data_IF_542768847862
#
_entry.id   IF_542768847862
#
_cell.length_a   1.000
_cell.length_b   1.000
_cell.length_c   1.000
_cell.angle_alpha   90.00
_cell.angle_beta   90.00
_cell.angle_gamma   90.00
#
_symmetry.space_group_name_H-M   'P 1'
#
loop_
_entity.id
_entity.type
_entity.pdbx_description
1 polymer ?
#
# COMPACT_ATOMS: atom_id res chain seq x y z
N UNK A 1 14.88 -36.26 -10.23
CA UNK A 1 16.18 -35.63 -10.30
C UNK A 1 16.12 -34.45 -11.50
N UNK A 2 15.76 -35.20 -12.49
CA UNK A 2 15.97 -34.41 -14.29
C UNK A 2 14.15 -33.64 -14.11
N UNK A 3 13.28 -33.97 -13.78
CA UNK A 3 11.95 -33.25 -13.59
C UNK A 3 12.06 -31.91 -12.77
N UNK A 4 12.76 -32.13 -11.94
CA UNK A 4 12.79 -31.09 -10.98
C UNK A 4 13.71 -30.25 -11.29
N UNK A 5 15.06 -30.41 -11.84
CA UNK A 5 15.66 -29.14 -12.43
C UNK A 5 15.38 -28.90 -13.40
N UNK A 6 14.35 -29.29 -14.53
CA UNK A 6 13.61 -28.40 -15.54
C UNK A 6 12.16 -27.91 -14.81
N UNK A 7 11.75 -28.25 -13.87
CA UNK A 7 10.63 -27.28 -13.27
C UNK A 7 11.03 -25.82 -12.32
N UNK A 8 12.54 -26.20 -12.10
CA UNK A 8 13.54 -25.33 -11.16
C UNK A 8 13.84 -24.06 -12.27
N UNK A 9 14.39 -24.65 -13.40
CA UNK A 9 14.65 -23.83 -14.57
C UNK A 9 13.78 -23.15 -15.31
N UNK A 10 12.41 -24.04 -15.37
CA UNK A 10 10.82 -23.18 -15.70
C UNK A 10 10.71 -22.27 -14.72
N UNK A 11 10.35 -22.27 -13.11
CA UNK A 11 10.50 -21.57 -12.45
C UNK A 11 11.34 -20.21 -12.11
N UNK A 12 12.66 -20.49 -12.65
CA UNK A 12 13.56 -19.21 -12.57
C UNK A 12 13.69 -18.79 -13.41
N UNK A 13 12.81 -19.09 -14.91
CA UNK A 13 12.64 -18.07 -16.06
C UNK A 13 10.53 -17.31 -16.22
N UNK A 14 10.22 -18.27 -15.21
CA UNK A 14 9.11 -17.22 -14.62
C UNK A 14 9.18 -16.35 -13.75
N UNK A 15 9.40 -14.82 -14.38
CA UNK A 15 9.95 -13.97 -13.18
C UNK A 15 8.56 -13.44 -12.25
N UNK A 16 6.85 -13.79 -12.59
CA UNK A 16 6.11 -14.23 -11.24
C UNK A 16 5.95 -15.20 -10.35
N UNK A 17 6.88 -16.02 -10.60
CA UNK A 17 6.87 -16.92 -9.24
C UNK A 17 8.13 -16.27 -7.89
N UNK A 18 8.54 -15.44 -8.61
CA UNK A 18 9.09 -14.25 -7.03
C UNK A 18 8.49 -13.49 -6.37
N UNK A 19 7.61 -13.02 -7.09
CA UNK A 19 6.77 -11.73 -6.43
C UNK A 19 5.11 -12.76 -6.16
N UNK A 20 4.84 -13.47 -6.74
CA UNK A 20 3.76 -14.16 -6.04
C UNK A 20 4.51 -14.88 -4.53
N UNK A 21 5.16 -15.50 -4.76
CA UNK A 21 6.14 -16.22 -3.51
C UNK A 21 6.08 -14.87 -2.37
N UNK A 22 6.33 -13.71 -2.75
CA UNK A 22 6.56 -12.16 -1.71
C UNK A 22 5.48 -12.06 -1.23
N UNK A 23 4.49 -12.42 -1.93
CA UNK A 23 2.52 -11.95 -1.82
C UNK A 23 2.56 -13.10 -1.10
N UNK A 24 2.66 -14.42 -1.15
CA UNK A 24 1.80 -15.46 -0.02
C UNK A 24 2.78 -15.50 0.87
N UNK A 25 4.19 -15.18 1.22
CA UNK A 25 4.49 -15.12 2.68
C UNK A 25 4.14 -13.73 3.25
N UNK A 26 4.15 -12.74 2.26
CA UNK A 26 3.61 -11.21 3.06
C UNK A 26 1.84 -11.69 4.04
N UNK A 27 0.76 -12.10 2.92
CA UNK A 27 -0.42 -12.74 3.67
C UNK A 27 0.34 -13.60 4.72
N UNK A 28 1.11 -14.89 4.81
CA UNK A 28 1.05 -16.03 5.68
C UNK A 28 1.50 -14.83 7.01
N UNK A 29 2.52 -14.41 6.86
CA UNK A 29 3.40 -13.80 7.99
C UNK A 29 1.90 -12.50 8.45
N UNK A 30 1.41 -11.48 7.88
CA UNK A 30 0.42 -11.14 8.54
C UNK A 30 -0.83 -11.79 9.16
N UNK A 31 -1.32 -12.95 8.71
CA UNK A 31 -1.93 -14.04 8.76
C UNK A 31 -1.78 -14.51 10.29
N UNK A 32 -0.67 -15.13 10.20
CA UNK A 32 0.03 -15.54 11.17
C UNK A 32 0.02 -14.90 12.61
N UNK A 33 0.66 -13.74 12.62
CA UNK A 33 0.70 -12.39 13.60
C UNK A 33 -0.50 -11.83 14.53
N UNK A 34 -1.19 -11.41 13.37
CA UNK A 34 -2.73 -11.24 13.57
C UNK A 34 -3.55 -12.60 14.67
N UNK A 35 -3.95 -13.40 13.94
CA UNK A 35 -4.32 -14.54 14.71
C UNK A 35 -3.22 -15.01 16.01
N UNK A 36 -2.34 -14.98 16.02
CA UNK A 36 -1.16 -14.95 17.54
C UNK A 36 -1.04 -14.36 17.99
N UNK A 37 -1.69 -12.82 17.73
CA UNK A 37 -1.59 -11.92 19.05
C UNK A 37 -2.95 -11.28 19.45
N UNK A 38 -4.09 -11.92 18.61
CA UNK A 38 -5.49 -11.43 18.34
C UNK A 38 -5.57 -9.71 19.69
N UNK A 39 -4.40 -8.97 18.11
CA UNK A 39 -4.91 -6.98 19.09
C UNK A 39 -5.12 -6.17 17.79
N UNK A 40 -5.93 -5.71 17.71
CA UNK A 40 -6.55 -4.74 16.65
C UNK A 40 -5.79 -3.99 16.41
N UNK A 41 -4.88 -3.46 17.45
CA UNK A 41 -3.99 -2.22 17.35
C UNK A 41 -2.97 -2.63 16.28
N UNK A 42 -2.48 -4.16 16.23
CA UNK A 42 -1.86 -4.70 15.32
C UNK A 42 -2.28 -4.09 13.93
N UNK A 43 -3.75 -4.12 13.38
CA UNK A 43 -4.08 -3.93 12.65
C UNK A 43 -4.16 -2.59 11.88
N UNK A 44 -4.56 -2.18 12.94
CA UNK A 44 -4.16 -0.68 13.06
C UNK A 44 -2.90 -0.02 12.53
N UNK A 45 -1.74 -0.98 12.96
CA UNK A 45 -0.09 -0.75 12.79
C UNK A 45 -0.09 -0.48 11.28
N UNK A 46 -0.49 -2.29 11.36
CA UNK A 46 -0.36 -2.33 9.53
C UNK A 46 -0.72 -1.66 8.84
N UNK A 47 -2.08 -1.15 8.85
CA UNK A 47 -2.47 0.01 8.05
C UNK A 47 -1.69 1.19 8.01
N UNK A 48 -1.34 1.11 8.86
CA UNK A 48 -0.37 2.73 8.58
C UNK A 48 0.92 2.85 8.26
N UNK A 49 1.43 1.56 8.56
CA UNK A 49 2.82 0.82 7.79
C UNK A 49 2.65 0.78 6.29
N UNK A 50 1.78 0.08 6.38
CA UNK A 50 1.43 -0.17 4.65
C UNK A 50 0.94 1.18 3.93
N UNK A 51 0.45 2.59 4.46
CA UNK A 51 0.38 3.66 3.63
C UNK A 51 1.03 4.62 3.76
N UNK A 52 2.53 4.32 4.99
CA UNK A 52 3.55 4.75 4.85
C UNK A 52 4.25 4.70 3.70
N UNK A 53 4.51 3.19 3.42
CA UNK A 53 4.88 2.76 2.84
C UNK A 53 4.74 2.95 1.20
N UNK A 54 3.43 3.03 0.46
CA UNK A 54 2.89 3.51 -0.74
C UNK A 54 3.65 5.24 -0.72
N UNK A 55 3.30 5.95 0.34
CA UNK A 55 3.16 7.38 0.51
C UNK A 55 4.87 7.39 -0.12
N UNK A 56 5.93 6.64 0.27
CA UNK A 56 7.30 6.31 0.10
C UNK A 56 7.82 6.22 -1.37
N UNK A 57 6.85 4.78 -1.99
CA UNK A 57 6.65 4.47 -3.00
C UNK A 57 6.11 5.55 -4.36
N UNK A 58 5.21 6.27 -3.81
CA UNK A 58 4.41 6.91 -4.81
C UNK A 58 5.84 7.98 -5.17
N UNK A 59 6.39 8.57 -3.74
CA UNK A 59 7.66 9.56 -4.39
C UNK A 59 8.26 9.48 -4.87
N UNK A 60 9.11 8.06 -4.77
CA UNK A 60 10.23 7.48 -5.36
C UNK A 60 10.26 6.63 -6.60
N UNK A 61 9.10 5.70 -6.80
CA UNK A 61 8.96 5.06 -7.88
C UNK A 61 8.15 5.50 -8.48
N UNK A 62 6.80 6.20 -8.65
CA UNK A 62 6.31 6.73 -9.23
C UNK A 62 6.52 8.42 -9.82
N UNK A 63 6.76 9.35 -8.84
CA UNK A 63 7.32 10.40 -8.98
C UNK A 63 8.45 10.66 -9.09
N UNK A 64 9.30 9.96 -9.29
CA UNK A 64 11.11 10.01 -9.35
C UNK A 64 11.38 8.77 -9.87
N UNK A 65 10.86 7.85 -11.00
CA UNK A 65 11.31 6.64 -11.39
C UNK A 65 12.80 6.17 -11.04
N UNK A 66 12.45 6.18 -9.69
CA UNK A 66 13.70 5.36 -9.30
C UNK A 66 14.34 4.11 -9.34
N UNK A 67 13.78 3.39 -9.88
CA UNK A 67 13.70 1.98 -10.14
C UNK A 67 12.38 0.86 -11.34
N UNK A 68 12.28 -0.27 -11.98
CA UNK A 68 11.62 -0.71 -12.31
C UNK A 68 11.08 -2.35 -11.92
N UNK A 69 10.16 -2.91 -11.34
CA UNK A 69 10.23 -4.43 -11.36
C UNK A 69 9.33 -5.08 -12.88
N UNK A 70 9.99 -6.37 -12.87
CA UNK A 70 9.36 -6.51 -14.03
C UNK A 70 8.66 -8.06 -14.32
N UNK A 71 7.65 -8.51 -13.15
CA UNK A 71 6.84 -9.38 -12.91
C UNK A 71 6.53 -10.06 -14.00
N UNK A 72 6.14 -9.78 -15.08
CA UNK A 72 5.43 -9.97 -16.36
C UNK A 72 3.85 -11.37 -15.85
N UNK A 73 3.31 -10.27 -15.16
CA UNK A 73 1.85 -10.72 -14.65
C UNK A 73 0.84 -10.42 -15.28
N UNK A 74 1.39 -8.62 -15.56
CA UNK A 74 -0.15 -7.97 -16.50
C UNK A 74 0.41 -7.67 -17.72
N UNK A 75 -0.42 -7.25 -19.09
CA UNK A 75 -0.15 -6.77 -20.46
C UNK A 75 0.45 -5.42 -20.50
N UNK A 76 -0.45 -4.60 -19.56
CA UNK A 76 0.27 -3.14 -19.49
C UNK A 76 1.79 -3.19 -18.88
N UNK A 77 2.38 -2.50 -19.54
CA UNK A 77 4.27 -3.06 -18.68
C UNK A 77 4.41 -1.85 -17.56
N UNK A 78 3.42 -0.20 -17.63
CA UNK A 78 3.18 -0.05 -16.47
C UNK A 78 2.71 -0.22 -14.90
N UNK A 79 1.50 -0.83 -15.51
CA UNK A 79 0.91 -1.87 -14.04
C UNK A 79 1.24 -2.89 -14.10
N UNK A 80 2.32 -3.64 -14.46
CA UNK A 80 3.08 -4.91 -14.34
C UNK A 80 4.23 -4.07 -13.19
N UNK A 81 5.12 -3.45 -13.90
CA UNK A 81 5.67 -2.23 -12.86
C UNK A 81 5.25 -2.00 -11.87
N UNK A 82 4.59 -1.33 -11.52
CA UNK A 82 3.46 -0.88 -10.52
C UNK A 82 3.12 -2.12 -9.88
N UNK A 83 2.69 -2.95 -10.04
CA UNK A 83 2.51 -4.36 -9.45
C UNK A 83 3.46 -4.91 -8.76
N UNK A 84 4.93 -5.25 -9.54
CA UNK A 84 6.16 -5.55 -8.67
C UNK A 84 6.15 -4.41 -7.20
N UNK A 85 6.14 -3.47 -7.67
CA UNK A 85 6.43 -2.56 -6.32
C UNK A 85 5.54 -2.53 -5.52
N UNK A 86 4.51 -2.74 -5.84
CA UNK A 86 3.27 -3.10 -4.89
C UNK A 86 3.35 -3.95 -3.88
N UNK A 87 3.96 -5.43 -4.45
CA UNK A 87 4.32 -6.42 -3.74
C UNK A 87 5.21 -6.21 -3.46
N UNK A 88 6.69 -6.18 -3.67
CA UNK A 88 7.69 -6.27 -2.99
C UNK A 88 7.80 -5.27 -2.23
N UNK A 89 7.54 -4.02 -2.26
CA UNK A 89 7.71 -2.57 -1.44
C UNK A 89 6.72 -2.72 -0.44
N UNK A 90 5.53 -1.94 -0.65
CA UNK A 90 3.82 -1.59 -0.75
C UNK A 90 3.67 -2.87 0.12
N UNK A 91 3.88 -4.07 0.01
CA UNK A 91 2.93 -5.22 0.94
C UNK A 91 4.06 -5.61 1.55
N UNK A 92 5.27 -6.42 0.87
CA UNK A 92 6.18 -7.21 1.91
C UNK A 92 6.96 -6.60 3.07
N UNK A 93 7.34 -5.44 2.67
CA UNK A 93 7.85 -4.36 4.11
C UNK A 93 7.34 -4.26 5.07
N UNK A 94 6.02 -4.07 5.30
CA UNK A 94 4.87 -3.64 6.07
C UNK A 94 5.01 -4.93 7.08
N UNK A 95 4.83 -5.78 6.17
CA UNK A 95 4.36 -7.22 6.53
C UNK A 95 5.18 -7.65 7.53
N UNK A 96 6.30 -7.78 7.28
CA UNK A 96 7.67 -8.35 8.09
C UNK A 96 8.22 -6.73 9.12
N UNK A 97 7.72 -5.75 9.12
CA UNK A 97 7.47 -4.61 10.07
C UNK A 97 6.39 -5.31 11.00
N UNK A 98 5.41 -5.45 10.86
CA UNK A 98 4.15 -5.65 11.56
C UNK A 98 4.72 -6.97 12.24
N UNK A 99 5.38 -7.81 11.41
CA UNK A 99 5.87 -9.51 12.92
C UNK A 99 7.05 -9.20 13.12
N UNK A 100 7.94 -7.85 13.19
CA UNK A 100 8.95 -7.30 13.90
C UNK A 100 8.65 -6.54 15.44
N UNK A 101 7.74 -5.94 14.96
CA UNK A 101 7.06 -5.21 16.07
C UNK A 101 5.82 -6.29 16.96
N UNK A 102 4.95 -6.63 16.40
CA UNK A 102 4.12 -7.96 17.28
C UNK A 102 4.64 -8.67 18.12
N UNK A 103 6.09 -9.26 17.65
CA UNK A 103 6.94 -10.45 18.88
C UNK A 103 8.30 -9.94 19.48
N UNK A 104 8.01 -8.37 19.45
CA UNK A 104 9.30 -7.11 20.03
C UNK A 104 10.10 -7.37 19.65
N UNK A 105 10.47 -8.19 18.84
CA UNK A 105 12.23 -8.70 18.50
C UNK A 105 12.90 -7.55 18.50
N UNK A 106 14.21 -8.07 19.35
CA UNK A 106 15.41 -6.70 19.50
C UNK A 106 15.97 -5.96 17.65
N UNK A 107 16.27 -5.14 18.18
CA UNK A 107 16.90 -3.84 17.35
C UNK A 107 18.11 -4.61 16.15
N UNK A 108 18.74 -6.05 16.60
CA UNK A 108 19.47 -7.04 15.86
C UNK A 108 18.75 -7.21 14.96
N UNK A 109 17.53 -8.21 14.95
CA UNK A 109 16.37 -8.34 13.89
C UNK A 109 16.53 -7.64 12.84
N UNK A 110 15.99 -6.09 13.43
CA UNK A 110 16.00 -4.85 12.35
C UNK A 110 17.23 -5.03 11.04
N UNK A 111 18.43 -5.08 11.53
CA UNK A 111 19.69 -5.17 10.48
C UNK A 111 19.38 -6.49 9.80
N UNK A 112 19.13 -7.91 10.24
CA UNK A 112 18.96 -8.76 10.05
C UNK A 112 17.51 -9.14 8.46
N UNK A 113 16.96 -8.50 8.99
CA UNK A 113 15.70 -7.81 8.08
C UNK A 113 16.20 -7.01 7.05
N UNK A 114 16.74 -5.88 7.02
CA UNK A 114 16.94 -5.10 5.79
C UNK A 114 17.91 -6.10 4.98
N UNK A 115 18.87 -6.76 5.68
CA UNK A 115 20.00 -7.08 5.26
C UNK A 115 19.30 -8.86 4.07
N UNK A 116 18.26 -9.05 4.56
CA UNK A 116 17.60 -9.95 3.67
C UNK A 116 16.99 -9.61 2.95
N UNK A 117 16.23 -8.15 2.93
CA UNK A 117 15.64 -7.41 2.02
C UNK A 117 16.32 -6.89 0.78
N UNK A 118 17.35 -6.58 1.44
CA UNK A 118 18.75 -5.92 0.23
C UNK A 118 19.04 -7.29 -0.72
N UNK A 119 19.28 -8.49 0.19
CA UNK A 119 19.59 -8.90 -0.61
C UNK A 119 18.64 -10.19 -1.40
N UNK A 120 17.37 -10.13 -1.49
CA UNK A 120 16.65 -10.37 -2.46
C UNK A 120 16.88 -9.33 -3.47
N UNK A 121 16.93 -8.03 -3.41
CA UNK A 121 16.64 -6.67 -4.12
C UNK A 121 17.99 -7.32 -5.09
N UNK A 122 19.56 -7.49 -5.05
CA UNK A 122 20.27 -8.37 -5.48
C UNK A 122 19.76 -9.19 -5.92
N UNK A 123 19.25 -10.38 -5.80
CA UNK A 123 19.12 -11.61 -6.05
C UNK A 123 17.83 -11.02 -7.17
N UNK A 124 16.72 -10.07 -7.36
CA UNK A 124 15.97 -9.50 -8.56
C UNK A 124 16.89 -8.58 -9.99
N UNK A 125 18.25 -7.79 -8.89
CA UNK A 125 19.07 -7.65 -10.50
C UNK A 125 19.46 -8.80 -10.95
N UNK A 126 19.97 -9.83 -10.17
CA UNK A 126 20.87 -10.83 -10.74
C UNK A 126 19.95 -11.37 -11.90
N UNK A 127 18.43 -11.63 -11.60
CA UNK A 127 17.83 -12.32 -12.28
C UNK A 127 17.29 -11.42 -13.63
N UNK A 128 17.58 -9.90 -13.78
CA UNK A 128 16.93 -9.25 -14.54
C UNK A 128 15.70 -9.02 -14.32
N UNK A 129 15.04 -8.87 -13.23
CA UNK A 129 13.20 -8.95 -12.76
C UNK A 129 13.40 -7.93 -12.56
N UNK A 130 14.23 -6.98 -11.73
CA UNK A 130 14.53 -5.72 -11.35
C UNK A 130 15.59 -4.78 -11.20
N UNK A 131 15.70 -3.20 -11.88
CA UNK A 131 16.57 -2.89 -12.63
C UNK A 131 16.57 -1.28 -11.81
N UNK A 132 17.79 -1.27 -11.34
CA UNK A 132 17.88 0.02 -10.22
C UNK A 132 18.18 1.71 -11.91
N UNK A 133 17.56 2.65 -11.64
CA UNK A 133 18.01 3.84 -12.24
C UNK A 133 18.65 4.60 -11.69
N UNK A 134 18.14 5.19 -10.40
CA UNK A 134 19.66 5.87 -9.72
C UNK A 134 19.54 5.45 -8.11
N UNK A 135 18.25 4.40 -7.70
CA UNK A 135 18.32 3.54 -6.56
C UNK A 135 19.32 2.97 -6.25
N UNK A 136 20.17 3.00 -5.16
CA UNK A 136 20.99 2.08 -4.98
C UNK A 136 20.56 1.25 -3.51
N UNK A 137 20.96 0.01 -4.13
CA UNK A 137 20.22 -1.21 -2.90
C UNK A 137 20.44 -0.90 -1.16
N UNK A 138 21.77 0.37 -0.79
CA UNK A 138 22.66 0.58 0.16
C UNK A 138 21.04 1.96 0.65
N UNK A 139 20.54 2.18 0.03
CA UNK A 139 19.57 3.35 0.26
C UNK A 139 18.01 2.13 0.48
N UNK A 140 17.83 1.78 -0.01
CA UNK A 140 17.22 0.18 0.58
C UNK A 140 17.19 -0.48 2.18
N UNK A 141 18.72 -0.73 2.20
CA UNK A 141 19.08 -1.11 3.11
C UNK A 141 18.86 -0.09 4.35
N UNK A 142 19.34 1.16 4.16
CA UNK A 142 19.48 2.29 5.08
C UNK A 142 17.61 2.71 5.46
N UNK A 143 17.13 3.08 4.51
CA UNK A 143 15.54 3.02 4.91
C UNK A 143 14.92 2.55 5.09
N UNK A 144 14.71 0.90 4.97
CA UNK A 144 14.01 -0.41 6.14
C UNK A 144 14.84 -0.40 7.28
N UNK A 145 16.18 0.21 7.45
CA UNK A 145 16.34 -0.04 9.23
C UNK A 145 15.72 1.71 9.85
N UNK A 146 15.80 2.64 8.86
CA UNK A 146 14.43 3.78 9.47
C UNK A 146 13.41 3.69 9.57
N UNK A 147 12.74 2.36 8.67
CA UNK A 147 11.12 2.28 8.65
C UNK A 147 10.85 1.02 9.36
N UNK A 148 12.07 0.25 10.15
CA UNK A 148 11.19 -0.89 11.15
C UNK A 148 11.87 -0.01 12.72
N UNK A 149 12.78 1.16 12.51
CA UNK A 149 12.37 2.76 13.76
C UNK A 149 11.37 2.89 13.95
N UNK A 150 10.79 3.76 13.23
CA UNK A 150 9.01 4.26 12.76
C UNK A 150 8.36 3.33 12.81
N UNK A 151 8.44 2.12 12.84
CA UNK A 151 7.21 0.99 12.81
C UNK A 151 6.93 0.59 14.47
N UNK A 152 8.66 0.34 15.37
CA UNK A 152 8.31 0.62 16.84
C UNK A 152 7.95 1.78 17.18
N UNK A 153 8.41 3.21 17.19
CA UNK A 153 7.80 4.17 17.52
C UNK A 153 6.37 4.20 17.70
N UNK A 154 6.19 4.27 16.06
CA UNK A 154 4.52 4.56 16.03
C UNK A 154 3.78 3.42 17.01
N UNK A 155 3.95 1.76 17.01
CA UNK A 155 2.91 1.06 17.79
C UNK A 155 3.83 0.97 19.40
N UNK A 156 4.45 1.92 19.41
CA UNK A 156 4.34 2.39 20.96
C UNK A 156 3.51 3.92 21.43
N UNK A 157 3.56 4.41 19.86
CA UNK A 157 2.39 5.49 20.46
C UNK A 157 0.78 5.39 20.01
N UNK A 158 0.43 4.19 19.22
CA UNK A 158 -0.39 3.68 19.24
C UNK A 158 -1.63 3.16 20.30
N UNK A 159 -0.36 2.12 21.24
CA UNK A 159 -0.83 1.48 22.87
C UNK A 159 -0.76 2.52 23.61
N UNK A 160 0.40 3.46 24.00
CA UNK A 160 0.29 4.64 25.06
C UNK A 160 -0.48 6.03 24.36
N UNK A 161 -1.95 6.54 25.36
CA UNK A 161 -2.50 7.82 25.08
C UNK A 161 -1.86 8.67 24.33
N UNK A 162 -1.60 8.89 22.87
CA UNK A 162 -1.25 9.17 21.64
C UNK A 162 -1.22 10.43 22.23
N UNK A 163 -0.78 11.71 21.57
CA UNK A 163 -0.86 13.09 21.23
C UNK A 163 -2.36 13.26 19.91
N UNK A 164 -3.20 14.10 20.27
CA UNK A 164 -4.46 14.31 19.26
C UNK A 164 -3.92 14.03 17.67
N UNK A 165 -2.76 14.55 17.57
CA UNK A 165 -1.89 14.80 16.01
C UNK A 165 -1.81 13.34 15.40
N UNK A 166 -0.55 12.71 16.26
CA UNK A 166 -0.74 10.77 15.68
C UNK A 166 -1.64 10.35 15.54
N UNK A 167 -2.64 10.62 16.56
CA UNK A 167 -4.03 9.82 16.04
C UNK A 167 -5.09 9.88 14.84
N UNK A 168 -4.36 11.51 14.68
CA UNK A 168 -5.07 11.86 13.11
C UNK A 168 -4.49 11.44 12.08
N UNK A 169 -2.95 11.33 11.90
CA UNK A 169 -2.29 10.70 11.07
C UNK A 169 -2.55 9.56 10.93
N UNK A 170 -2.63 8.32 12.17
CA UNK A 170 -2.83 7.36 12.39
C UNK A 170 -4.47 6.99 11.23
N UNK A 171 -5.25 8.07 11.35
CA UNK A 171 -6.68 7.73 10.78
C UNK A 171 -6.80 8.17 9.54
N UNK A 172 -5.94 9.06 8.98
CA UNK A 172 -5.29 9.26 7.79
C UNK A 172 -4.78 7.96 7.13
N UNK A 173 -3.74 7.94 7.81
CA UNK A 173 -3.03 6.41 6.89
C UNK A 173 -3.98 4.81 6.96
N UNK A 174 -4.88 4.80 7.94
CA UNK A 174 -5.43 3.41 7.57
C UNK A 174 -6.78 3.96 6.76
N UNK A 175 -7.52 5.28 6.43
CA UNK A 175 -8.45 5.46 5.30
C UNK A 175 -7.71 5.27 4.05
N UNK A 176 -6.23 5.95 3.64
CA UNK A 176 -5.25 5.77 2.62
C UNK A 176 -5.17 4.61 2.31
N UNK A 177 -4.61 3.45 3.37
CA UNK A 177 -4.37 2.33 2.85
C UNK A 177 -5.27 1.40 2.32
N UNK A 178 -6.93 1.68 3.20
CA UNK A 178 -7.67 0.28 2.83
C UNK A 178 -8.54 1.28 1.32
N UNK A 179 -8.80 2.59 1.13
CA UNK A 179 -8.77 2.79 -0.31
C UNK A 179 -7.79 2.46 -1.31
N UNK A 180 -7.10 2.53 -0.92
CA UNK A 180 -5.70 1.94 -1.83
C UNK A 180 -5.52 0.73 -2.29
N UNK A 181 -5.77 -0.13 -1.10
CA UNK A 181 -6.25 -1.73 -1.04
C UNK A 181 -7.75 -2.59 -2.10
N UNK A 182 -8.34 -1.69 -1.33
CA UNK A 182 -10.50 -1.83 -1.88
C UNK A 182 -9.81 -1.02 -3.92
N UNK A 183 -8.78 -0.58 -4.05
CA UNK A 183 -8.89 -0.48 -5.79
C UNK A 183 -8.36 -1.11 -6.76
N UNK A 184 -6.92 -1.78 -5.96
CA UNK A 184 -6.00 -2.35 -6.63
C UNK A 184 -6.85 -3.06 -7.65
N UNK A 185 -7.82 -3.81 -7.29
CA UNK A 185 -7.88 -5.09 -8.24
C UNK A 185 -8.82 -4.16 -9.52
N UNK A 186 -9.65 -2.64 -10.03
CA UNK A 186 -9.92 -2.56 -11.10
C UNK A 186 -8.75 -1.58 -11.45
N UNK A 187 -7.76 -0.94 -10.92
CA UNK A 187 -6.55 0.05 -11.48
C UNK A 187 -5.77 -1.23 -12.33
N UNK A 188 -5.20 -2.37 -11.54
CA UNK A 188 -4.66 -3.22 -12.16
C UNK A 188 -5.30 -4.03 -13.31
N UNK A 189 -6.71 -4.09 -13.18
CA UNK A 189 -7.46 -4.66 -14.63
C UNK A 189 -7.99 -3.66 -15.25
N UNK A 190 -6.99 -2.52 -15.46
CA UNK A 190 -7.33 -1.24 -16.51
C UNK A 190 -8.76 -0.76 -16.58
N UNK A 191 -9.55 -0.84 -15.48
CA UNK A 191 -10.79 -0.35 -15.79
C UNK A 191 -11.00 0.95 -15.58
N UNK A 192 -10.45 1.69 -15.17
CA UNK A 192 -10.55 3.06 -15.38
C UNK A 192 -9.18 4.16 -15.44
N UNK A 193 -9.20 4.97 -16.05
CA UNK A 193 -8.02 6.09 -16.24
C UNK A 193 -8.52 7.25 -15.96
N UNK A 194 -7.41 8.06 -15.42
CA UNK A 194 -7.29 9.67 -15.70
C UNK A 194 -6.84 10.41 -16.57
N UNK A 195 -7.30 10.45 -17.73
CA UNK A 195 -6.79 11.19 -18.97
C UNK A 195 -5.97 12.51 -18.88
N UNK A 196 -4.90 12.26 -18.71
CA UNK A 196 -3.93 13.77 -17.98
C UNK A 196 -2.31 13.87 -18.39
N UNK A 197 -1.96 14.73 -18.93
CA UNK A 197 -0.59 14.31 -19.84
C UNK A 197 0.69 15.20 -18.89
N UNK A 198 0.64 14.74 -17.57
CA UNK A 198 1.55 14.81 -16.75
C UNK A 198 3.43 14.13 -16.63
N UNK A 199 3.01 13.10 -17.77
CA UNK A 199 4.34 12.40 -17.77
C UNK A 199 4.29 11.66 -19.01
N UNK A 200 5.22 11.18 -19.69
CA UNK A 200 5.44 10.88 -20.98
C UNK A 200 4.25 9.36 -21.28
N UNK A 201 4.30 8.54 -20.13
CA UNK A 201 3.86 7.74 -20.17
C UNK A 201 2.11 7.56 -19.18
N UNK A 202 1.52 7.50 -20.49
CA UNK A 202 -0.19 7.98 -19.95
C UNK A 202 -0.55 6.76 -18.60
N UNK A 203 -0.34 5.53 -18.63
CA UNK A 203 -0.48 4.72 -17.32
C UNK A 203 0.43 5.08 -16.18
N UNK A 204 1.34 6.05 -16.42
CA UNK A 204 2.19 6.76 -15.33
C UNK A 204 1.54 7.98 -14.41
N UNK A 205 0.87 8.79 -15.42
CA UNK A 205 0.21 10.29 -15.40
C UNK A 205 -1.06 9.61 -14.54
N UNK A 206 -2.29 8.51 -15.27
CA UNK A 206 -2.90 8.13 -14.86
C UNK A 206 -2.99 7.64 -13.05
N UNK A 207 -1.86 7.14 -12.79
CA UNK A 207 -1.46 6.85 -11.83
C UNK A 207 -1.29 7.48 -10.66
N UNK A 208 -0.57 8.80 -10.95
CA UNK A 208 -0.08 9.68 -10.22
C UNK A 208 -1.52 10.52 -9.59
N UNK A 209 -2.63 10.84 -11.04
CA UNK A 209 -3.73 11.57 -10.77
C UNK A 209 -4.26 10.63 -9.56
N UNK A 210 -4.94 9.26 -9.47
CA UNK A 210 -5.38 8.57 -8.73
C UNK A 210 -4.64 8.47 -7.11
N UNK A 211 -3.62 8.38 -7.44
CA UNK A 211 -2.70 8.55 -5.67
C UNK A 211 -3.15 9.30 -5.01
N UNK A 212 -3.01 11.40 -5.86
CA UNK A 212 -3.67 12.55 -5.31
C UNK A 212 -5.02 12.29 -4.80
N UNK A 213 -5.67 11.72 -5.98
CA UNK A 213 -6.88 11.81 -5.61
C UNK A 213 -7.40 10.68 -4.42
N UNK A 214 -6.90 9.26 -4.08
CA UNK A 214 -6.42 8.75 -3.42
C UNK A 214 -6.27 9.82 -1.95
N UNK A 215 -5.31 10.03 -1.87
CA UNK A 215 -4.62 11.58 -0.97
C UNK A 215 -5.85 12.39 -0.29
N UNK A 216 -6.41 12.90 -1.13
CA UNK A 216 -7.73 13.81 -0.71
C UNK A 216 -8.85 12.81 0.21
N UNK A 217 -9.16 11.55 -0.71
CA UNK A 217 -10.32 11.10 -0.02
C UNK A 217 -9.99 10.52 0.98
N UNK A 218 -8.73 10.06 1.33
CA UNK A 218 -7.78 9.74 2.97
C UNK A 218 -7.92 10.88 3.58
N UNK A 219 -8.08 12.04 3.01
CA UNK A 219 -8.07 13.40 4.38
C UNK A 219 -9.27 13.41 4.64
N UNK A 220 -10.23 13.47 3.56
CA UNK A 220 -11.73 13.82 3.65
C UNK A 220 -12.42 12.85 5.15
N UNK A 221 -12.18 11.49 4.54
CA UNK A 221 -12.76 10.41 5.16
C UNK A 221 -12.06 10.56 6.46
N UNK A 222 -10.91 10.51 6.82
CA UNK A 222 -10.30 10.75 8.10
C UNK A 222 -11.06 11.98 8.57
N UNK A 223 -11.15 12.91 8.81
CA UNK A 223 -11.49 13.86 8.73
C UNK A 223 -12.96 13.89 10.04
N UNK A 224 -13.69 13.83 8.86
CA UNK A 224 -14.84 13.25 9.45
C UNK A 224 -14.97 12.16 10.10
N UNK A 225 -14.34 11.05 10.02
CA UNK A 225 -14.29 10.02 11.67
C UNK A 225 -13.15 10.58 12.40
N UNK A 226 -12.56 11.00 12.61
CA UNK A 226 -11.99 11.37 13.58
C UNK A 226 -12.54 12.60 14.21
N UNK A 227 -13.29 13.80 14.34
CA UNK A 227 -13.62 14.78 14.78
C UNK A 227 -15.46 14.49 15.03
N UNK A 228 -15.70 12.97 14.67
CA UNK A 228 -16.86 12.29 14.96
C UNK A 228 -18.09 13.25 14.76
N UNK A 229 -18.01 13.31 13.39
CA UNK A 229 -19.79 13.96 13.32
C UNK A 229 -20.77 13.38 13.50
N UNK A 230 -21.93 13.62 13.10
CA UNK A 230 -22.66 12.94 13.07
C UNK A 230 -23.27 12.18 12.15
N UNK A 231 -23.86 11.22 12.01
CA UNK A 231 -23.94 10.23 10.82
C UNK A 231 -24.16 11.29 9.19
N UNK A 232 -25.38 11.93 9.26
CA UNK A 232 -25.79 12.58 8.36
C UNK A 232 -24.26 13.68 7.40
N UNK A 233 -23.98 14.17 8.99
CA UNK A 233 -22.28 14.97 8.33
C UNK A 233 -21.48 13.80 7.79
N UNK A 234 -21.36 12.63 7.73
CA UNK A 234 -20.57 11.48 7.88
C UNK A 234 -21.03 10.81 6.24
N UNK A 235 -22.26 10.53 5.98
CA UNK A 235 -22.50 10.57 5.05
C UNK A 235 -22.47 11.17 4.17
N UNK A 236 -22.18 12.85 3.83
CA UNK A 236 -22.03 13.88 2.99
C UNK A 236 -20.79 13.80 2.32
N UNK A 237 -19.12 12.95 2.82
CA UNK A 237 -18.19 12.64 2.72
C UNK A 237 -18.38 11.56 1.11
N UNK A 238 -18.61 10.45 1.37
CA UNK A 238 -18.96 9.63 0.01
C UNK A 238 -19.92 10.17 -1.17
N UNK A 239 -20.71 10.83 -0.68
CA UNK A 239 -21.65 11.78 -1.74
C UNK A 239 -20.47 12.67 -2.34
N UNK A 240 -20.17 13.61 -1.51
CA UNK A 240 -19.09 14.25 -2.18
C UNK A 240 -18.18 13.83 -3.10
N UNK A 241 -17.32 12.62 -2.74
CA UNK A 241 -16.24 11.44 -3.43
C UNK A 241 -17.17 11.30 -4.75
N UNK A 242 -18.39 11.01 -4.77
CA UNK A 242 -19.08 10.84 -5.59
C UNK A 242 -19.28 11.72 -6.63
N UNK A 243 -19.61 13.04 -5.93
CA UNK A 243 -20.07 13.67 -7.08
C UNK A 243 -18.44 14.27 -7.84
N UNK A 244 -17.28 14.52 -7.05
CA UNK A 244 -16.58 14.73 -7.78
C UNK A 244 -15.54 13.85 -8.61
N UNK A 245 -16.13 12.45 -8.91
CA UNK A 245 -16.00 11.18 -9.79
C UNK A 245 -17.27 11.81 -10.95
N UNK A 246 -18.10 11.89 -10.67
CA UNK A 246 -19.33 12.73 -11.96
C UNK A 246 -18.42 14.09 -12.36
N UNK A 247 -17.79 15.15 -11.90
CA UNK A 247 -17.40 16.49 -12.28
C UNK A 247 -16.56 15.82 -12.86
N UNK A 248 -15.20 14.93 -12.28
CA UNK A 248 -14.00 14.38 -13.79
C UNK A 248 -14.53 14.22 -14.72
N UNK A 249 -15.52 12.94 -14.87
CA UNK A 249 -15.91 12.76 -15.99
C UNK A 249 -16.87 13.88 -16.93
N UNK A 250 -17.76 14.64 -16.43
CA UNK A 250 -17.77 16.20 -17.05
C UNK A 250 -16.54 16.82 -17.73
N UNK A 251 -15.70 16.73 -17.21
CA UNK A 251 -14.84 17.01 -17.20
C UNK A 251 -13.90 16.50 -18.78
N UNK A 252 -14.23 15.13 -18.86
CA UNK A 252 -13.88 14.76 -19.61
C UNK A 252 -12.49 13.72 -19.25
N UNK A 253 -11.49 13.88 -17.95
CA UNK A 253 -10.37 13.94 -17.38
C UNK A 253 -10.34 12.21 -16.81
N UNK A 254 -11.85 11.62 -16.32
CA UNK A 254 -11.99 10.48 -16.35
C UNK A 254 -13.15 9.58 -16.76
N UNK A 255 -12.25 8.47 -17.46
CA UNK A 255 -13.13 7.31 -17.94
C UNK A 255 -12.93 6.04 -17.46
N UNK A 256 -13.92 5.27 -17.47
CA UNK A 256 -14.33 3.86 -17.26
C UNK A 256 -15.01 2.82 -18.42
N UNK A 257 -14.60 1.55 -18.33
CA UNK A 257 -14.74 0.80 -18.96
C UNK A 257 -16.49 0.01 -18.70
N UNK A 258 -16.44 -0.04 -17.57
CA UNK A 258 -17.72 -0.13 -17.04
C UNK A 258 -18.58 0.78 -15.75
N UNK A 259 -19.80 1.17 -15.63
CA UNK A 259 -20.16 1.64 -15.09
C UNK A 259 -20.66 1.54 -13.58
N UNK A 260 -20.01 -0.23 -13.24
CA UNK A 260 -20.10 -0.84 -12.19
C UNK A 260 -18.48 -0.05 -11.40
N UNK A 261 -18.05 -0.05 -11.97
CA UNK A 261 -16.46 0.31 -11.37
C UNK A 261 -17.10 2.03 -10.41
N UNK A 262 -18.11 2.74 -10.81
CA UNK A 262 -18.78 3.93 -10.28
C UNK A 262 -18.89 3.40 -8.47
N UNK A 263 -19.78 2.38 -9.19
CA UNK A 263 -20.85 1.83 -8.05
C UNK A 263 -19.72 1.52 -6.96
N UNK A 264 -18.72 0.93 -7.65
CA UNK A 264 -17.45 -0.24 -6.81
C UNK A 264 -17.04 0.87 -5.99
N UNK A 265 -16.36 2.03 -6.19
CA UNK A 265 -15.60 3.27 -5.77
C UNK A 265 -16.83 3.78 -4.61
N UNK A 266 -17.82 3.88 -5.41
CA UNK A 266 -18.85 4.63 -4.07
C UNK A 266 -19.10 3.86 -2.76
N UNK A 267 -19.60 2.35 -3.00
CA UNK A 267 -19.24 1.44 -1.79
C UNK A 267 -17.59 1.34 -0.91
N UNK A 268 -16.68 1.60 -1.63
CA UNK A 268 -15.32 1.09 -0.83
C UNK A 268 -15.05 2.16 0.16
N UNK A 269 -15.69 3.63 -0.32
CA UNK A 269 -15.86 4.89 0.13
C UNK A 269 -16.72 4.61 1.56
N UNK A 270 -17.83 4.07 1.53
CA UNK A 270 -18.89 3.48 2.55
C UNK A 270 -18.09 2.72 3.48
N UNK A 271 -17.62 1.54 2.60
CA UNK A 271 -16.97 0.75 3.88
C UNK A 271 -15.41 1.12 4.64
N UNK A 272 -14.91 1.94 3.72
CA UNK A 272 -13.53 2.55 4.34
C UNK A 272 -14.31 3.89 5.44
N UNK A 273 -15.01 4.64 5.49
CA UNK A 273 -16.01 5.01 6.19
C UNK A 273 -16.78 4.39 7.52
N UNK A 274 -16.90 3.18 7.19
CA UNK A 274 -17.31 2.41 8.68
C UNK A 274 -15.99 1.75 9.03
N UNK A 275 -15.70 1.48 8.32
CA UNK A 275 -14.34 0.82 9.25
C UNK A 275 -13.12 1.99 9.72
N UNK A 276 -12.68 3.03 9.26
CA UNK A 276 -12.37 3.90 10.07
C UNK A 276 -12.49 4.46 11.13
N UNK A 277 -14.33 4.41 10.71
CA UNK A 277 -15.10 5.19 12.49
C UNK A 277 -14.32 3.80 13.45
N UNK A 278 -14.71 2.77 12.91
CA UNK A 278 -14.20 1.31 14.06
C UNK A 278 -13.12 1.70 14.36
N UNK A 279 -12.20 1.35 13.88
CA UNK A 279 -10.55 1.76 14.18
C UNK A 279 -10.97 2.76 15.19
N UNK A 280 -11.07 4.22 14.75
CA UNK A 280 -10.91 4.87 15.49
C UNK A 280 -11.40 5.35 17.10
N UNK A 281 -12.61 4.73 17.12
CA UNK A 281 -12.99 4.65 17.90
C UNK A 281 -12.34 3.14 19.51
N UNK A 282 -11.98 2.26 18.81
CA UNK A 282 -11.03 1.60 19.48
C UNK A 282 -9.69 2.39 19.66
N UNK A 283 -9.12 3.17 18.98
CA UNK A 283 -7.45 4.03 19.26
C UNK A 283 -8.34 4.75 20.76
N UNK A 284 -9.57 5.27 20.61
CA UNK A 284 -10.00 6.18 21.73
C UNK A 284 -10.06 5.46 23.14
N UNK A 285 -10.49 4.19 23.12
CA UNK A 285 -10.81 3.44 24.32
C UNK A 285 -9.98 3.65 25.34
N UNK A 286 -9.13 3.68 25.06
CA UNK A 286 -7.87 4.13 26.32
C UNK A 286 -7.43 5.12 26.65
N UNK A 287 -8.18 6.56 26.88
CA UNK A 287 -8.10 7.75 27.27
C UNK A 287 -9.51 7.83 27.81
#
# INVERSE_FOLDING_TARGET
>A
MQKINQLIEFMIKANAVWFIGLAVLSIMIIFYTLWKKKDLKLLVLFLGLDALGAFFENVVYLGLNAYEYYPQLLKNPYYDMTLGAFISQYFFVPAISLYYVAFRLTSRWSFIFAAIIAAIELLFLRLDIYKNNWWDTSYTFVGLLLFFWISKKWYNFIIQASSRFIRFITVVCIAYSMNGDLIVIPVFSDHYHFDVDWFNDPTRSSLAVIVLYQTIRACLIAIVCFYRFNWTLQALAPILLLASYLFFIHLHIFTFKFVWDLYYLSVADIVVLICCNYLNKELSKDK
#
